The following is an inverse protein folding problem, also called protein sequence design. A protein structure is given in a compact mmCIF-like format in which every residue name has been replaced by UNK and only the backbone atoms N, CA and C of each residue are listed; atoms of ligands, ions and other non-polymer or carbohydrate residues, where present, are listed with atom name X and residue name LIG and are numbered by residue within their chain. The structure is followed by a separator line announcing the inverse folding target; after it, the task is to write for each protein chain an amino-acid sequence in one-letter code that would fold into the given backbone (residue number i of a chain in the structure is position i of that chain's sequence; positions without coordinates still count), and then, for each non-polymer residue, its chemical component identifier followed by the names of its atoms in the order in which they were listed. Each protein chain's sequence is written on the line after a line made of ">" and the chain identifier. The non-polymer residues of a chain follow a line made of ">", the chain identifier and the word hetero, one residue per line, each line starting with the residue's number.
data_IF_290132624553
#
_entry.id   IF_290132624553
#
_cell.length_a   1.000
_cell.length_b   1.000
_cell.length_c   1.000
_cell.angle_alpha   90.00
_cell.angle_beta   90.00
_cell.angle_gamma   90.00
#
_symmetry.space_group_name_H-M   'P 1'
#
loop_
_entity.id
_entity.type
_entity.pdbx_description
1 polymer ?
#
# COMPACT_ATOMS: atom_id res chain seq x y z
N UNK A 1 -1.57 9.84 -5.30
CA UNK A 1 -2.90 8.98 -5.42
C UNK A 1 -2.92 7.03 -6.21
N UNK A 2 -3.11 6.49 -5.68
CA UNK A 2 -2.97 5.03 -6.35
C UNK A 2 -4.55 4.56 -6.50
N UNK A 3 -4.93 4.56 -8.41
CA UNK A 3 -5.79 4.41 -9.18
C UNK A 3 -6.05 2.64 -9.21
N UNK A 4 -5.30 1.69 -9.41
CA UNK A 4 -5.16 -0.07 -10.09
C UNK A 4 -4.29 -0.19 -9.72
N UNK A 5 -4.21 -1.67 -9.01
CA UNK A 5 -2.73 -2.53 -9.03
C UNK A 5 -3.13 -3.95 -9.33
N UNK A 6 -2.40 -4.67 -10.50
CA UNK A 6 -3.22 -6.06 -10.58
C UNK A 6 -1.82 -6.68 -10.30
N UNK A 7 -2.09 -7.99 -9.93
CA UNK A 7 -0.99 -8.50 -10.02
C UNK A 7 -1.41 -10.10 -10.31
N UNK A 8 -0.30 -11.83 -11.21
CA UNK A 8 -0.65 -12.72 -11.24
C UNK A 8 0.53 -13.69 -10.76
N UNK A 9 0.18 -14.78 -10.35
CA UNK A 9 1.58 -15.64 -9.84
C UNK A 9 2.01 -15.08 -8.55
N UNK A 10 1.25 -14.81 -7.84
CA UNK A 10 1.89 -14.13 -6.71
C UNK A 10 1.52 -15.00 -5.37
N UNK A 11 2.59 -15.42 -4.39
CA UNK A 11 2.16 -16.18 -2.93
C UNK A 11 0.75 -17.13 -3.86
N UNK A 12 -0.15 -16.63 -2.52
CA UNK A 12 -1.53 -17.72 -3.19
C UNK A 12 -2.62 -17.11 -3.99
N UNK A 13 -2.39 -16.04 -5.26
CA UNK A 13 -2.69 -15.64 -6.04
C UNK A 13 -2.19 -16.08 -7.24
N UNK A 14 -2.56 -17.11 -8.72
CA UNK A 14 -2.02 -17.55 -9.29
C UNK A 14 -3.06 -17.01 -10.62
N UNK A 15 -4.24 -16.56 -10.24
CA UNK A 15 -5.01 -16.07 -11.43
C UNK A 15 -4.50 -14.40 -11.52
N UNK A 16 -5.18 -13.85 -12.45
CA UNK A 16 -5.59 -12.32 -12.65
C UNK A 16 -5.66 -11.61 -11.24
N UNK A 17 -5.84 -10.96 -10.81
CA UNK A 17 -6.00 -10.16 -9.47
C UNK A 17 -6.07 -8.64 -9.87
N UNK A 18 -7.39 -7.90 -9.54
CA UNK A 18 -7.34 -6.35 -9.36
C UNK A 18 -7.85 -5.83 -8.50
N UNK A 19 -7.22 -5.24 -8.18
CA UNK A 19 -7.59 -4.55 -7.04
C UNK A 19 -7.83 -2.87 -7.37
N UNK A 20 -9.05 -2.08 -8.02
CA UNK A 20 -9.06 -0.99 -8.19
C UNK A 20 -9.84 -0.35 -7.22
N UNK A 21 -9.01 0.77 -6.98
CA UNK A 21 -9.43 1.95 -6.64
C UNK A 21 -10.85 2.82 -7.31
N UNK A 22 -11.03 2.68 -8.61
CA UNK A 22 -11.76 3.57 -9.05
C UNK A 22 -13.71 3.39 -8.58
N UNK A 23 -14.05 4.17 -8.32
CA UNK A 23 -15.27 4.23 -7.90
C UNK A 23 -16.24 3.44 -8.74
N UNK A 24 -17.31 2.58 -8.46
CA UNK A 24 -18.24 2.09 -8.88
C UNK A 24 -19.24 3.30 -9.46
N UNK A 25 -19.93 3.77 -10.71
CA UNK A 25 -20.61 4.51 -11.01
C UNK A 25 -22.00 4.70 -10.91
N UNK A 26 -22.34 3.48 -10.97
CA UNK A 26 -24.06 2.69 -11.05
C UNK A 26 -23.98 3.15 -9.50
N UNK A 27 -23.15 3.05 -8.75
CA UNK A 27 -23.22 2.65 -6.96
C UNK A 27 -23.75 4.44 -6.69
N UNK A 28 -25.02 4.96 -5.66
CA UNK A 28 -24.98 6.14 -5.81
C UNK A 28 -24.74 6.80 -4.08
N UNK A 29 -24.69 5.58 -3.54
CA UNK A 29 -24.33 5.77 -1.90
C UNK A 29 -22.71 6.91 -1.98
N UNK A 30 -22.68 7.38 -0.72
CA UNK A 30 -21.78 8.34 -0.07
C UNK A 30 -21.09 8.88 -1.50
N UNK A 31 -21.03 9.77 -2.72
CA UNK A 31 -21.05 10.09 -3.60
C UNK A 31 -20.20 11.55 -3.42
N UNK A 32 -20.27 12.05 -2.37
CA UNK A 32 -19.39 12.99 -1.71
C UNK A 32 -18.64 12.83 -1.04
N UNK A 33 -18.17 10.91 -0.98
CA UNK A 33 -16.70 11.27 -0.33
C UNK A 33 -15.61 10.31 -1.50
N UNK A 34 -16.06 11.02 -2.68
CA UNK A 34 -15.37 10.68 -3.61
C UNK A 34 -14.08 11.47 -4.43
N UNK A 35 -13.10 11.15 -4.36
CA UNK A 35 -12.31 11.61 -4.92
C UNK A 35 -11.88 11.56 -6.20
N UNK A 36 -11.90 12.85 -7.09
CA UNK A 36 -11.68 13.90 -8.56
C UNK A 36 -10.20 13.33 -8.74
N UNK A 37 -10.41 12.17 -9.56
CA UNK A 37 -8.89 11.74 -11.08
C UNK A 37 -9.23 12.65 -11.58
N UNK A 38 -8.70 13.74 -11.90
CA UNK A 38 -8.44 15.09 -12.88
C UNK A 38 -6.95 15.24 -13.35
N UNK A 39 -6.56 15.39 -14.48
CA UNK A 39 -5.23 15.08 -15.48
C UNK A 39 -5.43 16.27 -16.31
N UNK A 40 -4.24 16.13 -16.53
CA UNK A 40 -4.22 17.67 -18.22
C UNK A 40 -5.36 16.79 -19.77
N UNK A 41 -5.29 15.82 -19.80
CA UNK A 41 -6.06 15.46 -20.78
C UNK A 41 -7.23 14.36 -20.29
N UNK A 42 -7.08 14.07 -18.94
CA UNK A 42 -8.71 13.42 -18.39
C UNK A 42 -9.41 13.94 -17.90
N UNK A 43 -10.68 13.12 -18.43
CA UNK A 43 -12.10 13.24 -18.13
C UNK A 43 -12.52 13.09 -16.31
N UNK A 44 -13.14 13.69 -16.15
CA UNK A 44 -13.56 13.43 -14.30
C UNK A 44 -13.90 12.18 -13.96
N UNK A 45 -13.48 11.32 -13.76
CA UNK A 45 -13.38 10.10 -12.82
C UNK A 45 -13.22 9.78 -11.88
N UNK A 46 -13.60 9.17 -10.72
CA UNK A 46 -13.87 9.26 -9.28
C UNK A 46 -13.14 7.70 -9.15
N UNK A 47 -12.31 8.19 -7.93
CA UNK A 47 -11.61 7.38 -7.10
C UNK A 47 -11.92 6.91 -5.69
N UNK A 48 -11.82 5.82 -5.08
CA UNK A 48 -11.80 5.70 -3.49
C UNK A 48 -10.86 5.96 -2.59
N UNK A 49 -11.63 6.96 -1.72
CA UNK A 49 -10.67 7.47 -0.51
C UNK A 49 -10.26 6.38 0.09
N UNK A 50 -10.58 5.26 0.56
CA UNK A 50 -10.26 3.97 1.37
C UNK A 50 -11.18 2.83 0.37
N UNK A 51 -10.73 1.45 1.42
CA UNK A 51 -10.77 0.18 1.17
C UNK A 51 -10.69 -0.68 2.27
N UNK A 52 -11.50 -1.14 2.38
CA UNK A 52 -11.12 -2.40 3.60
C UNK A 52 -11.19 -3.79 3.10
N UNK A 53 -10.51 -4.54 3.00
CA UNK A 53 -10.39 -6.01 2.69
C UNK A 53 -10.64 -6.82 4.00
N UNK A 54 -11.55 -8.48 3.66
CA UNK A 54 -12.12 -9.32 5.00
C UNK A 54 -12.06 -10.53 4.23
N UNK A 55 -11.85 -11.38 5.18
CA UNK A 55 -11.15 -12.86 4.26
C UNK A 55 -11.29 -13.59 5.84
N UNK A 56 -10.89 -14.46 5.65
CA UNK A 56 -10.40 -15.72 6.67
C UNK A 56 -8.96 -15.57 6.52
N UNK A 57 -8.44 -16.29 7.92
CA UNK A 57 -6.95 -16.46 8.37
C UNK A 57 -6.42 -17.04 6.96
N UNK A 58 -5.18 -16.61 6.39
CA UNK A 58 -4.67 -17.05 5.70
C UNK A 58 -5.38 -17.55 4.22
N UNK A 59 -6.33 -16.92 4.13
CA UNK A 59 -6.81 -16.68 2.90
C UNK A 59 -6.34 -15.93 1.75
N UNK A 60 -5.37 -14.51 1.89
CA UNK A 60 -4.21 -13.93 0.98
C UNK A 60 -4.61 -12.37 1.27
N UNK A 61 -5.05 -12.01 2.11
CA UNK A 61 -5.19 -10.80 2.58
C UNK A 61 -3.68 -10.50 2.60
N UNK A 62 -2.82 -10.58 3.55
CA UNK A 62 -1.88 -9.70 3.51
C UNK A 62 -0.59 -10.10 2.43
N UNK A 63 -0.88 -10.82 1.36
CA UNK A 63 -0.59 -10.93 0.06
C UNK A 63 -0.63 -9.99 -0.85
N UNK A 64 -2.08 -9.32 -0.60
CA UNK A 64 -2.22 -7.99 -1.52
C UNK A 64 -1.40 -7.12 -1.02
N UNK A 65 -1.03 -6.87 0.39
CA UNK A 65 -0.26 -5.66 0.92
C UNK A 65 1.44 -6.19 0.84
N UNK A 66 1.63 -7.60 0.71
CA UNK A 66 3.22 -7.77 0.62
C UNK A 66 3.34 -7.55 -1.17
N UNK A 67 2.76 -7.79 -1.97
CA UNK A 67 2.78 -7.57 -3.24
C UNK A 67 2.86 -6.23 -4.07
N UNK A 68 2.03 -5.27 -3.12
CA UNK A 68 2.06 -3.50 -3.57
C UNK A 68 3.42 -3.46 -2.76
N UNK A 69 3.87 -3.98 -1.59
CA UNK A 69 4.97 -3.49 -0.63
C UNK A 69 6.19 -3.77 -1.72
N UNK A 70 6.26 -4.70 -1.77
CA UNK A 70 7.24 -5.60 -3.29
C UNK A 70 7.66 -5.03 -3.78
N UNK A 71 6.63 -4.23 -4.78
CA UNK A 71 6.69 -3.41 -5.97
C UNK A 71 7.31 -2.19 -5.57
N UNK A 72 6.94 -2.01 -4.96
CA UNK A 72 7.43 -0.52 -4.16
C UNK A 72 9.11 -1.06 -3.89
N UNK A 73 9.13 -1.81 -3.51
CA UNK A 73 10.46 -2.08 -2.94
C UNK A 73 11.52 -2.23 -4.13
N UNK A 74 11.11 -3.37 -4.88
CA UNK A 74 11.80 -3.00 -6.73
C UNK A 74 12.08 -1.70 -7.13
N UNK A 75 11.03 -1.45 -7.00
CA UNK A 75 11.28 0.40 -7.56
C UNK A 75 12.51 1.65 -7.39
N UNK A 76 12.04 1.13 -5.94
CA UNK A 76 12.86 2.04 -5.33
C UNK A 76 14.20 1.64 -4.71
N UNK A 77 14.58 0.28 -4.80
CA UNK A 77 15.66 -0.15 -5.07
C UNK A 77 16.49 -0.18 -6.41
N UNK A 78 15.48 -0.20 -7.34
CA UNK A 78 16.08 -0.03 -8.73
C UNK A 78 16.27 -2.08 -9.24
N UNK A 79 16.04 -2.43 -7.96
CA UNK A 79 16.42 -4.14 -8.62
C UNK A 79 16.01 -5.33 -8.21
N UNK A 80 15.80 -5.78 -8.40
CA UNK A 80 15.20 -7.21 -8.22
C UNK A 80 16.81 -8.07 -7.31
N UNK A 81 17.94 -7.72 -7.00
CA UNK A 81 19.13 -8.56 -7.03
C UNK A 81 18.28 -8.73 -5.09
N UNK A 82 19.02 -9.50 -4.69
CA UNK A 82 19.10 -10.23 -3.23
C UNK A 82 20.19 -8.83 -2.41
N UNK A 83 19.50 -8.36 -1.14
CA UNK A 83 20.59 -7.30 -0.75
C UNK A 83 20.73 -8.00 0.15
N UNK A 84 22.50 -7.94 0.63
CA UNK A 84 22.83 -8.70 2.05
C UNK A 84 23.52 -6.96 2.72
N UNK A 85 22.28 -6.35 3.84
CA UNK A 85 22.66 -5.43 4.74
C UNK A 85 23.29 -6.03 6.11
N UNK A 86 24.55 -5.67 6.55
CA UNK A 86 25.27 -6.35 7.82
C UNK A 86 24.59 -7.56 8.37
N UNK A 87 24.57 -8.36 7.90
CA UNK A 87 24.37 -9.87 7.63
C UNK A 87 22.86 -10.43 8.15
N UNK A 88 21.90 -9.52 8.05
CA UNK A 88 20.70 -9.70 7.87
C UNK A 88 19.91 -9.57 6.23
N UNK A 89 20.01 -11.08 5.95
CA UNK A 89 19.78 -11.08 4.24
C UNK A 89 17.78 -10.40 3.99
N UNK A 90 17.79 -9.01 4.24
CA UNK A 90 16.70 -8.82 3.50
C UNK A 90 16.37 -9.38 2.62
N UNK A 91 15.87 -10.51 1.81
CA UNK A 91 15.12 -10.59 0.69
C UNK A 91 14.02 -10.10 0.53
N UNK A 92 13.90 -9.48 -0.76
CA UNK A 92 12.52 -9.25 -1.25
C UNK A 92 11.96 -10.38 -1.18
N UNK A 93 10.35 -10.42 -0.59
CA UNK A 93 9.67 -11.31 -0.25
C UNK A 93 9.12 -11.97 -2.07
N UNK A 94 9.97 -12.35 -2.81
CA UNK A 94 9.38 -12.52 -4.26
C UNK A 94 9.02 -13.99 -4.29
N UNK A 95 7.65 -14.46 -3.93
CA UNK A 95 7.73 -15.59 -3.91
C UNK A 95 6.14 -15.96 -5.17
N UNK A 96 6.79 -16.90 -6.33
CA UNK A 96 5.50 -17.15 -6.85
C UNK A 96 4.23 -18.26 -6.10
N UNK A 97 3.29 -18.30 -7.22
CA UNK A 97 2.74 -19.83 -6.78
C UNK A 97 3.40 -21.01 -6.42
N UNK A 98 3.02 -21.80 -5.70
CA UNK A 98 3.88 -23.06 -5.23
C UNK A 98 3.30 -24.06 -5.03
N UNK A 99 1.68 -23.99 -5.00
CA UNK A 99 1.04 -25.07 -5.08
C UNK A 99 0.80 -25.69 -6.50
N UNK A 100 1.87 -25.55 -7.45
CA UNK A 100 2.20 -26.27 -8.51
C UNK A 100 2.69 -26.31 -9.31
N UNK A 101 3.94 -27.62 -9.23
CA UNK A 101 5.02 -27.36 -10.11
C UNK A 101 5.20 -26.70 -11.32
N UNK A 102 4.14 -26.61 -12.20
CA UNK A 102 4.33 -26.14 -13.44
C UNK A 102 3.83 -24.85 -13.30
N UNK A 103 3.40 -24.41 -12.83
CA UNK A 103 3.79 -22.71 -12.19
C UNK A 103 4.62 -22.27 -11.63
N UNK A 104 5.46 -22.68 -10.82
CA UNK A 104 6.10 -22.03 -10.04
C UNK A 104 7.10 -21.42 -10.53
N UNK A 105 7.57 -21.48 -11.93
CA UNK A 105 8.71 -21.27 -12.68
C UNK A 105 8.06 -19.83 -13.78
N UNK A 106 6.48 -20.13 -13.74
CA UNK A 106 6.10 -18.95 -14.42
C UNK A 106 6.22 -17.34 -13.63
N UNK A 107 6.48 -16.50 -14.61
CA UNK A 107 6.38 -15.38 -14.29
C UNK A 107 5.52 -14.51 -13.37
N UNK A 108 5.42 -13.87 -12.27
CA UNK A 108 5.26 -12.92 -11.32
C UNK A 108 4.84 -11.65 -12.30
N UNK A 109 3.65 -11.56 -12.53
CA UNK A 109 3.10 -9.82 -13.19
C UNK A 109 2.62 -9.29 -12.08
N UNK A 110 3.24 -8.17 -11.54
CA UNK A 110 3.02 -6.93 -11.38
C UNK A 110 2.70 -5.95 -12.24
N UNK A 111 1.23 -4.84 -11.93
CA UNK A 111 1.20 -4.11 -12.47
C UNK A 111 0.20 -2.60 -11.93
N UNK A 112 0.64 -1.52 -11.49
CA UNK A 112 0.34 -0.44 -10.55
C UNK A 112 -0.14 0.78 -11.83
N UNK A 113 -1.39 1.27 -11.28
CA UNK A 113 -1.10 2.51 -12.13
C UNK A 113 -2.21 3.70 -11.11
N UNK A 114 -0.84 5.21 -11.09
CA UNK A 114 -1.39 5.77 -10.11
C UNK A 114 -0.94 7.24 -10.39
N UNK A 115 -1.40 7.87 -9.97
CA UNK A 115 -1.19 9.32 -10.32
C UNK A 115 -0.46 10.31 -9.54
N UNK A 116 0.66 11.22 -10.05
CA UNK A 116 1.42 12.29 -9.41
C UNK A 116 0.49 13.34 -9.90
N UNK A 117 1.42 14.52 -9.78
CA UNK A 117 0.92 15.53 -9.82
C UNK A 117 0.95 16.29 -11.11
N UNK A 118 1.91 15.37 -11.61
CA UNK A 118 1.93 15.55 -13.07
C UNK A 118 1.06 14.77 -14.39
N UNK A 119 1.29 13.33 -14.18
CA UNK A 119 0.78 12.15 -14.90
C UNK A 119 0.19 11.25 -14.28
N UNK A 120 -0.79 10.84 -15.23
CA UNK A 120 -1.43 9.11 -14.52
C UNK A 120 -0.69 7.94 -15.12
N UNK A 121 0.81 7.26 -14.27
CA UNK A 121 1.66 6.67 -14.86
C UNK A 121 0.82 5.24 -14.41
N UNK A 122 1.08 4.40 -15.50
CA UNK A 122 0.87 2.80 -15.55
C UNK A 122 2.17 2.21 -15.43
N UNK A 123 3.00 1.44 -14.96
CA UNK A 123 3.84 0.77 -14.51
C UNK A 123 3.88 -1.03 -14.32
N UNK A 124 4.21 -2.02 -15.39
CA UNK A 124 3.90 -2.78 -15.14
C UNK A 124 5.41 -3.82 -15.27
N UNK A 125 5.90 -5.08 -14.46
CA UNK A 125 6.79 -5.78 -14.51
C UNK A 125 6.37 -7.42 -14.11
N UNK A 126 7.02 -7.54 -14.95
CA UNK A 126 7.22 -9.75 -14.94
C UNK A 126 8.15 -10.01 -14.80
N UNK A 127 8.34 -10.85 -13.66
CA UNK A 127 9.72 -11.30 -13.02
C UNK A 127 9.61 -12.86 -12.53
N UNK A 128 10.95 -13.61 -13.01
CA UNK A 128 10.61 -15.24 -12.09
C UNK A 128 11.87 -15.06 -11.31
N UNK A 129 11.06 -15.14 -10.16
CA UNK A 129 11.75 -15.16 -9.20
C UNK A 129 11.81 -16.65 -7.82
N UNK A 130 11.94 -17.63 -7.87
CA UNK A 130 11.34 -18.68 -7.27
C UNK A 130 12.17 -19.22 -5.88
N UNK A 131 11.62 -19.68 -4.98
CA UNK A 131 12.06 -19.95 -3.81
C UNK A 131 13.20 -21.28 -3.53
N UNK A 132 12.64 -21.96 -4.81
CA UNK A 132 13.83 -23.20 -5.31
C UNK A 132 14.99 -22.77 -5.90
N UNK A 133 14.44 -21.66 -7.18
CA UNK A 133 15.94 -21.38 -7.72
C UNK A 133 16.25 -20.04 -7.73
N UNK A 134 18.24 -20.14 -7.39
CA UNK A 134 18.33 -18.65 -7.10
C UNK A 134 18.56 -17.76 -8.24
N UNK A 135 17.91 -17.97 -9.02
CA UNK A 135 18.28 -16.98 -10.83
C UNK A 135 16.78 -16.12 -10.19
N UNK A 136 17.09 -14.72 -10.07
CA UNK A 136 15.67 -14.13 -10.62
C UNK A 136 16.77 -13.09 -12.10
N UNK A 137 15.23 -13.03 -12.57
CA UNK A 137 15.67 -11.78 -14.08
C UNK A 137 14.18 -11.07 -14.03
N UNK A 138 14.50 -10.21 -14.50
CA UNK A 138 13.25 -9.10 -15.53
C UNK A 138 12.87 -10.05 -16.31
N UNK A 139 11.63 -10.43 -16.95
CA UNK A 139 11.35 -10.77 -18.03
C UNK A 139 10.83 -10.11 -18.65
N UNK A 140 9.83 -9.07 -18.26
CA UNK A 140 9.50 -7.64 -18.63
C UNK A 140 9.28 -6.32 -18.16
N UNK A 141 9.39 -5.21 -18.55
CA UNK A 141 9.13 -4.06 -17.72
C UNK A 141 8.08 -3.02 -18.75
N UNK A 142 7.62 -2.13 -18.34
CA UNK A 142 6.99 -1.51 -19.09
C UNK A 142 6.33 -0.23 -18.70
N UNK A 143 6.40 0.91 -19.49
CA UNK A 143 5.61 2.39 -18.21
C UNK A 143 4.90 3.00 -19.78
N UNK A 144 3.98 3.49 -19.08
CA UNK A 144 2.49 3.45 -20.05
C UNK A 144 2.39 5.31 -18.99
N UNK A 145 1.88 6.39 -20.27
CA UNK A 145 1.21 7.44 -19.40
C UNK A 145 -0.04 7.34 -19.98
N UNK A 146 -1.40 7.15 -19.23
CA UNK A 146 -2.74 6.83 -19.12
C UNK A 146 -3.63 8.39 -19.05
N UNK A 147 -4.52 8.34 -19.53
CA UNK A 147 -5.70 9.28 -19.58
C UNK A 147 -6.65 8.84 -20.56
N UNK A 148 -7.96 9.03 -19.32
CA UNK A 148 -9.14 9.28 -19.70
C UNK A 148 -9.79 10.22 -20.79
N UNK A 149 -9.98 9.65 -22.47
CA UNK A 149 -11.12 10.55 -22.96
C UNK A 149 -13.19 10.10 -22.89
N UNK A 150 -13.53 10.72 -23.20
CA UNK A 150 -14.97 10.60 -23.33
C UNK A 150 -14.82 10.16 -24.81
N UNK A 151 -15.87 8.94 -24.94
CA UNK A 151 -16.29 8.34 -26.00
C UNK A 151 -17.63 8.00 -26.20
N UNK A 152 -18.48 8.90 -26.36
CA UNK A 152 -20.42 9.75 -26.26
C UNK A 152 -20.64 9.78 -24.35
N UNK A 153 -21.31 8.45 -24.14
CA UNK A 153 -21.71 8.36 -22.74
C UNK A 153 -20.48 7.74 -22.24
N UNK A 154 -19.49 6.84 -22.26
CA UNK A 154 -18.78 5.95 -22.02
C UNK A 154 -17.49 6.98 -22.16
N UNK A 155 -16.31 6.33 -20.66
CA UNK A 155 -15.40 6.98 -20.43
C UNK A 155 -14.23 5.96 -20.72
N UNK A 156 -13.22 6.06 -21.84
CA UNK A 156 -12.40 5.46 -22.17
C UNK A 156 -10.97 5.54 -21.51
N UNK A 157 -10.41 4.09 -21.64
CA UNK A 157 -9.02 4.45 -21.08
C UNK A 157 -8.29 4.68 -22.30
N UNK A 158 -7.23 5.48 -22.10
CA UNK A 158 -6.00 5.36 -23.34
C UNK A 158 -4.71 5.64 -22.77
N UNK A 159 -4.16 4.68 -23.35
CA UNK A 159 -2.52 4.57 -22.62
C UNK A 159 -1.49 4.61 -24.18
N UNK A 160 -0.50 5.77 -23.40
CA UNK A 160 0.61 6.04 -24.53
C UNK A 160 1.98 5.12 -23.69
N UNK A 161 2.44 3.94 -24.57
CA UNK A 161 3.46 3.69 -24.09
C UNK A 161 4.87 4.83 -24.55
N UNK A 162 5.71 4.30 -23.29
CA UNK A 162 7.01 5.18 -23.37
C UNK A 162 8.10 4.32 -23.70
N UNK A 163 8.14 3.05 -23.10
CA UNK A 163 8.92 2.12 -23.38
C UNK A 163 8.58 0.73 -22.83
N UNK A 164 9.34 -0.03 -23.70
CA UNK A 164 9.24 -1.42 -23.35
C UNK A 164 10.22 -2.42 -23.25
N UNK A 165 10.46 -3.29 -22.54
CA UNK A 165 11.87 -3.94 -22.16
C UNK A 165 11.50 -5.27 -21.74
N UNK A 166 12.19 -6.28 -22.91
CA UNK A 166 11.57 -7.84 -22.59
C UNK A 166 13.34 -8.40 -22.61
N UNK A 167 13.38 -9.18 -21.19
CA UNK A 167 15.07 -9.65 -21.23
C UNK A 167 16.25 -8.34 -21.38
N UNK A 168 16.11 -8.52 -22.10
CA UNK A 168 17.82 -7.29 -22.32
C UNK A 168 17.68 -6.15 -23.83
N UNK A 169 16.23 -6.66 -24.72
CA UNK A 169 16.26 -5.87 -25.60
C UNK A 169 15.01 -4.43 -25.04
N UNK A 170 15.09 -3.37 -25.39
CA UNK A 170 14.79 -2.35 -25.46
C UNK A 170 14.07 -1.55 -26.34
N UNK A 171 12.61 -1.33 -26.32
CA UNK A 171 12.01 -0.49 -27.36
C UNK A 171 11.65 0.62 -26.98
N UNK A 172 12.06 1.94 -27.34
CA UNK A 172 11.05 2.96 -27.24
C UNK A 172 10.33 3.40 -27.96
N UNK A 173 9.37 4.34 -27.46
CA UNK A 173 8.18 4.97 -28.43
C UNK A 173 8.42 5.95 -29.25
N UNK A 174 8.98 6.29 -30.39
CA UNK A 174 9.26 7.18 -31.32
C UNK A 174 8.14 8.01 -31.67
N UNK A 175 6.67 7.87 -31.45
CA UNK A 175 5.99 8.83 -31.83
C UNK A 175 5.97 10.09 -31.42
N UNK A 176 5.38 11.08 -31.97
CA UNK A 176 5.73 12.49 -31.74
C UNK A 176 4.65 12.51 -30.32
N UNK A 177 4.00 12.15 -29.89
CA UNK A 177 3.68 12.16 -28.55
C UNK A 177 3.86 11.56 -27.40
N UNK A 178 4.82 10.71 -27.69
CA UNK A 178 5.69 9.97 -26.71
C UNK A 178 6.74 10.69 -26.47
N UNK A 179 7.58 11.40 -27.16
CA UNK A 179 8.57 12.96 -27.41
C UNK A 179 8.24 13.59 -26.62
N UNK A 180 6.98 14.39 -27.09
CA UNK A 180 6.64 15.51 -26.36
C UNK A 180 6.72 15.10 -25.06
N UNK A 181 5.75 14.18 -24.28
CA UNK A 181 5.71 13.51 -23.33
C UNK A 181 7.28 13.10 -22.31
N UNK A 182 8.10 13.18 -22.98
CA UNK A 182 9.37 12.82 -22.69
C UNK A 182 9.92 14.59 -22.23
N UNK A 183 9.63 15.59 -23.04
CA UNK A 183 10.36 16.81 -22.92
C UNK A 183 10.95 16.89 -23.95
N UNK A 184 10.90 16.30 -24.93
CA UNK A 184 12.15 16.04 -26.11
C UNK A 184 11.78 16.75 -27.49
N UNK A 185 12.55 17.46 -28.51
CA UNK A 185 12.23 17.49 -29.91
C UNK A 185 11.88 16.69 -30.63
N UNK A 186 11.49 16.73 -31.82
CA UNK A 186 11.02 15.69 -32.77
C UNK A 186 12.38 15.12 -33.53
N UNK A 187 13.40 15.78 -33.41
CA UNK A 187 14.70 15.13 -33.61
C UNK A 187 15.11 14.14 -32.74
N UNK A 188 14.90 13.69 -31.69
CA UNK A 188 14.90 12.88 -30.90
C UNK A 188 14.76 11.51 -31.02
N UNK A 189 13.75 11.20 -31.50
CA UNK A 189 13.01 10.36 -32.28
C UNK A 189 14.57 9.50 -33.31
N UNK A 190 15.49 10.13 -33.89
CA UNK A 190 17.22 9.56 -35.04
C UNK A 190 17.70 9.07 -33.76
N UNK A 191 17.85 9.40 -32.50
CA UNK A 191 18.67 9.29 -31.58
C UNK A 191 18.29 7.69 -30.53
N UNK A 192 17.03 7.29 -30.57
CA UNK A 192 16.24 6.19 -29.81
C UNK A 192 16.97 5.45 -30.64
N UNK A 193 17.46 4.91 -31.53
CA UNK A 193 17.63 3.72 -32.26
C UNK A 193 19.30 3.59 -31.91
N UNK A 194 20.24 4.57 -31.92
CA UNK A 194 21.61 3.99 -31.33
C UNK A 194 21.31 3.84 -29.48
N UNK A 195 20.51 4.52 -28.64
CA UNK A 195 20.48 4.31 -27.47
C UNK A 195 19.49 3.32 -27.08
N UNK A 196 18.44 2.68 -27.57
CA UNK A 196 18.28 1.26 -27.98
C UNK A 196 18.99 0.32 -27.77
N UNK A 197 20.08 0.01 -28.62
CA UNK A 197 21.31 -0.78 -28.59
C UNK A 197 22.30 -0.56 -27.83
N UNK A 198 22.25 0.24 -27.38
CA UNK A 198 23.51 0.38 -26.13
C UNK A 198 22.97 0.21 -25.11
N UNK A 199 21.67 -0.01 -24.83
CA UNK A 199 20.84 -0.36 -23.21
C UNK A 199 20.82 -1.90 -23.70
N UNK A 200 20.26 -2.26 -24.82
CA UNK A 200 20.32 -3.39 -25.13
C UNK A 200 20.99 -4.51 -24.74
N UNK A 201 22.55 -4.04 -25.13
CA UNK A 201 24.39 -4.40 -24.76
C UNK A 201 24.64 -4.34 -23.24
N UNK A 202 24.18 -3.46 -22.67
CA UNK A 202 24.39 -2.97 -21.21
C UNK A 202 23.60 -3.16 -20.22
N UNK A 203 22.43 -3.95 -20.57
CA UNK A 203 21.31 -4.11 -19.21
C UNK A 203 21.28 -4.80 -18.67
N UNK A 204 21.94 -5.31 -16.93
CA UNK A 204 21.80 -6.53 -16.07
C UNK A 204 20.26 -7.07 -16.54
N UNK A 205 19.98 -8.17 -16.32
CA UNK A 205 18.76 -8.80 -16.07
C UNK A 205 17.96 -8.75 -14.81
N UNK A 206 18.56 -8.47 -13.90
CA UNK A 206 18.34 -7.90 -12.21
C UNK A 206 17.99 -6.03 -12.64
N UNK A 207 18.45 -5.52 -13.11
CA UNK A 207 18.47 -3.91 -12.89
C UNK A 207 17.04 -3.66 -13.37
N UNK A 208 16.47 -2.65 -12.73
CA UNK A 208 15.38 -1.88 -13.65
C UNK A 208 16.05 -0.81 -14.97
N UNK A 209 14.82 -0.78 -15.89
CA UNK A 209 15.22 0.25 -16.73
C UNK A 209 15.19 1.58 -16.45
N UNK A 210 13.85 1.55 -15.59
CA UNK A 210 13.35 2.80 -15.23
C UNK A 210 14.37 3.76 -14.26
N UNK A 211 15.29 3.05 -13.64
CA UNK A 211 16.41 3.16 -12.79
C UNK A 211 17.64 3.61 -12.85
N UNK A 212 17.77 3.10 -14.46
CA UNK A 212 19.05 2.66 -14.96
C UNK A 212 19.12 3.87 -16.62
N UNK A 213 18.78 3.01 -16.77
CA UNK A 213 19.11 3.79 -18.47
C UNK A 213 18.32 4.62 -18.90
N UNK A 214 16.95 4.72 -18.35
CA UNK A 214 15.50 5.51 -18.79
C UNK A 214 16.09 6.33 -17.69
N UNK A 215 16.34 6.62 -16.48
CA UNK A 215 16.52 7.62 -15.53
C UNK A 215 17.75 8.83 -16.60
N UNK A 216 19.15 7.90 -16.72
CA UNK A 216 19.65 8.51 -17.08
C UNK A 216 20.10 9.27 -18.39
N UNK A 217 19.22 8.54 -19.18
CA UNK A 217 19.28 8.67 -20.96
C UNK A 217 18.21 9.17 -21.17
N UNK A 218 16.98 8.94 -20.51
CA UNK A 218 16.17 9.38 -21.77
C UNK A 218 15.04 10.38 -20.99
N UNK A 219 14.78 10.52 -19.37
CA UNK A 219 14.27 11.17 -18.23
C UNK A 219 14.32 10.96 -17.06
N UNK A 220 15.44 12.04 -16.77
CA UNK A 220 15.19 11.72 -15.42
C UNK A 220 13.73 12.67 -14.74
N UNK A 221 13.32 13.51 -15.31
CA UNK A 221 12.26 13.75 -14.65
C UNK A 221 11.21 13.13 -14.51
N UNK A 222 10.67 12.38 -15.32
CA UNK A 222 9.77 11.23 -15.53
C UNK A 222 10.25 10.47 -13.96
N UNK A 223 11.33 9.38 -14.47
CA UNK A 223 11.65 8.92 -13.53
C UNK A 223 11.85 9.28 -11.98
N UNK A 224 12.28 10.31 -12.11
CA UNK A 224 12.04 10.97 -10.49
C UNK A 224 10.63 11.14 -9.75
N UNK A 225 9.93 11.61 -10.71
CA UNK A 225 8.40 11.93 -10.32
C UNK A 225 7.75 10.42 -9.91
N UNK A 226 8.06 9.37 -10.53
CA UNK A 226 7.75 7.98 -10.25
C UNK A 226 8.54 7.62 -8.73
N UNK A 227 9.65 7.25 -8.78
CA UNK A 227 10.54 6.99 -7.55
C UNK A 227 9.97 8.05 -6.35
N UNK A 228 9.73 9.68 -6.75
CA UNK A 228 9.18 10.39 -5.78
C UNK A 228 7.59 9.95 -4.90
N UNK A 229 7.03 9.44 -6.14
CA UNK A 229 5.90 9.09 -5.62
C UNK A 229 5.50 7.63 -4.79
N UNK A 230 6.57 6.53 -5.25
CA UNK A 230 6.52 5.19 -4.40
C UNK A 230 7.60 5.54 -3.07
N UNK A 231 8.09 6.61 -3.01
CA UNK A 231 9.29 7.13 -1.51
C UNK A 231 8.40 7.74 -0.70
N UNK A 232 7.57 8.93 -1.07
CA UNK A 232 7.02 10.01 0.13
C UNK A 232 5.66 10.02 -0.43
N UNK A 233 4.57 9.00 -1.56
CA UNK A 233 3.11 8.84 -1.04
C UNK A 233 2.69 7.68 -0.61
N UNK A 234 3.70 7.12 -1.51
CA UNK A 234 3.30 5.68 -0.83
C UNK A 234 3.55 5.03 0.37
N UNK A 235 3.13 4.84 1.50
CA UNK A 235 2.71 4.10 2.65
C UNK A 235 2.78 2.66 3.23
N UNK A 236 3.57 1.76 2.57
CA UNK A 236 3.21 0.29 3.39
C UNK A 236 3.82 0.02 4.56
N UNK A 237 2.96 -0.17 5.30
CA UNK A 237 3.41 -0.68 7.15
C UNK A 237 2.94 -2.33 7.00
N UNK A 238 4.18 -3.27 6.63
CA UNK A 238 3.49 -4.55 7.34
C UNK A 238 3.79 -4.91 8.54
N UNK A 239 4.58 -4.29 9.41
CA UNK A 239 4.89 -4.67 10.79
C UNK A 239 5.00 -2.84 11.14
N UNK A 240 4.00 -2.57 12.23
CA UNK A 240 4.31 -1.33 12.93
C UNK A 240 5.50 -1.28 13.82
N UNK A 241 6.65 -1.58 13.55
CA UNK A 241 7.43 -1.94 14.52
C UNK A 241 8.33 -0.74 13.86
N UNK A 242 8.17 1.14 13.52
CA UNK A 242 8.52 2.45 13.26
C UNK A 242 9.75 2.14 14.14
N UNK A 243 11.08 1.75 13.55
CA UNK A 243 12.63 1.87 14.28
C UNK A 243 12.68 3.44 14.63
N UNK A 244 12.86 4.39 14.11
CA UNK A 244 12.66 6.05 14.01
C UNK A 244 11.18 6.55 13.60
N UNK A 245 11.45 7.87 14.79
CA UNK A 245 10.18 8.60 14.61
C UNK A 245 10.35 9.14 13.42
N UNK A 246 9.87 9.12 12.36
CA UNK A 246 9.82 9.63 11.14
C UNK A 246 9.38 11.51 10.98
N UNK A 247 9.27 11.85 12.33
CA UNK A 247 8.84 13.75 12.39
C UNK A 247 10.15 14.01 12.90
N UNK A 248 10.07 15.52 12.07
CA UNK A 248 11.18 16.45 13.10
C UNK A 248 10.17 17.31 14.24
N UNK A 249 10.43 16.59 15.57
CA UNK A 249 10.17 17.15 16.58
C UNK A 249 10.87 18.32 17.38
N UNK A 250 9.95 19.30 17.93
CA UNK A 250 10.39 20.60 18.71
C UNK A 250 11.65 20.12 20.25
N UNK A 251 12.89 20.82 19.64
CA UNK A 251 13.48 20.33 21.04
C UNK A 251 13.08 20.75 22.33
N UNK A 252 12.57 20.79 23.11
CA UNK A 252 11.70 20.82 24.56
C UNK A 252 12.91 20.66 25.58
N UNK A 253 13.13 21.40 27.10
CA UNK A 253 13.77 20.61 28.04
C UNK A 253 12.56 20.19 29.08
N UNK A 254 12.56 19.07 29.66
CA UNK A 254 11.55 18.89 30.61
C UNK A 254 12.42 17.98 31.54
N UNK A 255 12.95 18.85 32.96
CA UNK A 255 13.53 18.31 34.12
C UNK A 255 14.90 17.97 33.87
N UNK A 256 15.80 18.71 32.85
CA UNK A 256 16.84 18.97 32.35
C UNK A 256 17.53 17.69 31.44
N UNK A 257 16.10 17.43 31.14
CA UNK A 257 16.57 16.14 30.14
C UNK A 257 15.81 16.73 28.40
N UNK A 258 16.62 16.25 27.67
CA UNK A 258 16.15 16.92 26.23
C UNK A 258 14.75 15.74 25.47
N UNK A 259 13.82 16.28 24.86
CA UNK A 259 12.51 15.59 25.01
C UNK A 259 12.14 16.27 23.77
N UNK A 260 11.80 15.36 22.95
CA UNK A 260 11.24 15.97 21.96
C UNK A 260 10.09 15.42 21.60
N UNK A 261 9.08 16.23 21.37
CA UNK A 261 7.69 16.50 21.35
C UNK A 261 7.17 16.83 20.33
N UNK A 262 5.84 16.66 19.59
CA UNK A 262 5.13 17.21 18.48
C UNK A 262 3.74 17.78 18.71
N UNK A 263 3.13 18.93 18.30
CA UNK A 263 2.15 19.45 18.74
C UNK A 263 0.46 18.08 18.26
N UNK A 264 1.47 17.64 17.41
CA UNK A 264 0.23 16.40 16.90
C UNK A 264 -0.26 15.56 18.17
N UNK A 265 1.16 14.98 18.30
CA UNK A 265 1.31 13.72 20.00
C UNK A 265 0.22 14.39 21.03
N UNK A 266 0.42 15.59 21.32
CA UNK A 266 0.10 16.38 22.84
C UNK A 266 -1.87 16.29 22.02
N UNK A 267 -2.01 16.63 21.19
CA UNK A 267 -3.52 16.20 20.66
C UNK A 267 -3.76 14.79 20.35
N UNK A 268 -3.22 14.29 20.14
CA UNK A 268 -3.68 12.72 20.42
C UNK A 268 -3.89 12.39 21.38
N UNK A 269 -3.22 12.65 23.39
CA UNK A 269 -2.81 12.20 23.93
C UNK A 269 -4.55 12.73 24.27
N UNK A 270 -4.79 13.82 24.49
CA UNK A 270 -5.90 14.48 24.55
C UNK A 270 -7.43 13.83 24.08
N UNK A 271 -7.35 13.54 23.11
CA UNK A 271 -8.30 12.82 22.04
C UNK A 271 -8.79 11.68 22.35
N UNK A 272 -7.63 11.12 22.64
CA UNK A 272 -7.54 9.43 22.84
C UNK A 272 -7.40 8.72 24.64
N UNK A 273 -8.17 9.58 25.11
CA UNK A 273 -8.32 9.67 26.56
C UNK A 273 -7.03 9.02 27.41
N UNK A 274 -5.54 9.43 27.14
CA UNK A 274 -4.39 8.52 27.33
C UNK A 274 -3.72 9.13 29.34
N UNK A 275 -3.77 7.94 30.11
CA UNK A 275 -3.39 8.60 30.95
C UNK A 275 -2.51 9.16 31.40
N UNK A 276 -1.13 9.75 30.90
CA UNK A 276 -0.80 10.35 31.36
C UNK A 276 -0.30 11.79 30.14
N UNK A 277 -0.27 13.03 31.35
CA UNK A 277 -0.41 14.71 30.99
C UNK A 277 0.26 14.79 29.69
N UNK A 278 1.26 13.94 29.02
CA UNK A 278 2.49 14.32 28.08
C UNK A 278 3.09 13.19 27.67
N UNK A 279 3.46 13.16 26.77
CA UNK A 279 4.50 11.77 25.78
C UNK A 279 5.18 12.73 24.89
N UNK A 280 6.64 12.05 25.26
CA UNK A 280 7.60 12.30 23.91
C UNK A 280 8.58 11.46 23.86
N UNK A 281 9.76 11.52 23.30
CA UNK A 281 10.83 10.91 22.56
C UNK A 281 11.95 11.23 23.62
N UNK A 282 13.10 10.61 23.70
CA UNK A 282 14.32 10.77 24.83
C UNK A 282 15.00 9.98 23.79
N UNK A 283 16.46 10.89 23.20
CA UNK A 283 17.49 10.16 22.58
C UNK A 283 18.08 9.48 23.58
N UNK A 284 18.61 8.50 23.50
CA UNK A 284 20.08 7.62 24.53
C UNK A 284 20.94 8.36 24.11
N UNK A 285 21.87 9.26 24.71
CA UNK A 285 22.88 9.35 24.26
C UNK A 285 23.95 7.82 23.55
N UNK A 286 24.03 7.27 24.55
CA UNK A 286 25.17 5.92 24.10
C UNK A 286 24.64 5.45 22.67
N UNK A 287 23.36 4.98 22.68
CA UNK A 287 22.69 4.53 21.45
C UNK A 287 22.70 4.88 20.72
N UNK A 288 22.13 6.51 20.59
CA UNK A 288 21.22 7.12 19.71
C UNK A 288 19.90 6.89 19.45
N UNK A 289 19.46 5.72 20.12
CA UNK A 289 18.05 5.56 19.91
C UNK A 289 17.08 6.00 20.77
N UNK A 290 15.89 6.47 19.92
CA UNK A 290 14.90 7.09 20.52
C UNK A 290 13.92 6.23 21.13
N UNK A 291 13.64 6.42 22.70
CA UNK A 291 12.58 5.92 23.83
C UNK A 291 11.42 6.99 23.99
N UNK A 292 9.92 6.61 24.00
CA UNK A 292 8.76 7.21 24.37
C UNK A 292 9.06 7.29 25.17
N UNK A 293 8.75 7.70 26.24
CA UNK A 293 8.35 8.35 27.62
C UNK A 293 7.37 9.40 27.78
N UNK A 294 6.25 8.84 28.91
CA UNK A 294 5.33 8.65 29.59
C UNK A 294 5.64 9.94 31.06
N UNK A 295 4.74 11.48 30.77
CA UNK A 295 5.22 12.15 31.73
C UNK A 295 4.01 12.21 32.66
N UNK A 296 4.08 12.13 34.09
CA UNK A 296 3.41 12.07 34.99
C UNK A 296 3.52 13.26 36.09
N UNK A 297 2.68 13.57 36.87
CA UNK A 297 2.64 14.78 37.55
C UNK A 297 1.51 14.05 39.03
N UNK A 298 2.11 13.24 40.01
CA UNK A 298 1.86 12.91 40.97
C UNK A 298 0.91 13.77 41.51
N UNK A 299 -0.80 13.91 42.07
CA UNK A 299 -1.33 14.84 42.57
C UNK A 299 -0.51 14.96 44.29
N UNK A 300 -0.24 16.48 44.63
CA UNK A 300 0.19 16.62 45.51
C UNK A 300 1.51 16.95 45.68
N UNK A 301 2.42 16.78 44.37
CA UNK A 301 3.52 16.85 43.99
C UNK A 301 4.09 18.08 43.11
N UNK A 302 4.71 18.72 42.99
CA UNK A 302 5.50 19.98 41.68
C UNK A 302 6.63 18.93 41.06
N UNK A 303 7.27 18.08 41.62
CA UNK A 303 7.69 16.96 40.72
C UNK A 303 7.02 16.34 39.89
N UNK A 304 7.52 16.45 38.49
CA UNK A 304 7.28 15.40 37.31
C UNK A 304 8.21 13.99 37.90
N UNK A 305 7.36 12.89 37.19
CA UNK A 305 8.03 11.47 36.93
C UNK A 305 7.98 11.50 35.59
N UNK A 306 9.02 10.50 35.09
CA UNK A 306 9.20 10.07 33.65
C UNK A 306 9.36 8.93 33.49
N UNK A 307 8.50 7.70 32.55
CA UNK A 307 8.58 6.62 32.79
C UNK A 307 8.67 6.34 31.27
N UNK A 308 9.60 5.25 30.75
CA UNK A 308 9.58 4.77 29.53
C UNK A 308 8.15 4.35 29.76
N UNK A 309 7.38 4.60 28.24
CA UNK A 309 6.30 4.26 27.80
C UNK A 309 5.55 2.68 27.53
N UNK A 310 6.68 2.12 27.39
CA UNK A 310 7.02 0.66 27.23
C UNK A 310 6.16 -0.13 28.37
N UNK A 311 6.92 0.48 29.75
CA UNK A 311 6.57 -0.06 30.92
C UNK A 311 5.35 0.07 31.82
N UNK A 312 4.84 0.99 31.25
CA UNK A 312 3.62 1.79 31.91
C UNK A 312 2.06 1.78 30.79
N UNK A 313 2.32 1.91 29.34
CA UNK A 313 1.08 1.92 28.57
C UNK A 313 1.00 0.95 28.03
N UNK A 314 -0.52 0.61 27.42
CA UNK A 314 -0.88 -0.80 26.72
C UNK A 314 -0.14 -0.81 25.30
N UNK A 315 0.18 -2.06 24.93
CA UNK A 315 1.26 -1.89 23.51
C UNK A 315 -0.37 -1.08 22.16
N UNK A 316 -1.34 -0.89 22.40
CA UNK A 316 -2.21 -0.95 21.41
C UNK A 316 -1.82 1.31 21.39
N UNK A 317 -1.71 1.96 22.90
CA UNK A 317 -1.05 2.71 22.91
C UNK A 317 -0.23 3.35 22.04
N UNK A 318 0.78 2.57 22.29
CA UNK A 318 2.06 2.75 21.69
C UNK A 318 2.18 2.72 20.28
N UNK A 319 1.36 1.71 19.68
CA UNK A 319 1.09 1.50 18.50
C UNK A 319 0.33 2.91 17.79
N UNK A 320 -0.42 3.10 18.79
CA UNK A 320 -1.28 4.67 17.73
C UNK A 320 -0.60 5.67 18.00
N UNK A 321 0.30 5.93 18.78
CA UNK A 321 1.21 7.22 18.50
C UNK A 321 2.14 7.06 17.99
N UNK A 322 2.67 6.01 17.88
CA UNK A 322 4.16 5.48 16.77
C UNK A 322 3.33 5.75 15.13
N UNK A 323 2.18 5.11 15.02
CA UNK A 323 1.38 5.40 13.88
C UNK A 323 1.20 6.78 13.27
N UNK A 324 0.52 7.51 14.71
CA UNK A 324 -0.23 8.57 14.33
C UNK A 324 0.81 9.86 14.27
N UNK A 325 2.14 9.74 14.38
CA UNK A 325 2.83 10.59 14.39
C UNK A 325 3.42 10.77 12.47
N UNK A 326 3.87 9.40 12.08
CA UNK A 326 3.85 9.33 11.10
C UNK A 326 2.36 10.03 9.89
N UNK A 327 1.79 9.18 10.38
CA UNK A 327 0.51 9.19 9.19
C UNK A 327 -0.04 11.12 9.16
N UNK A 328 0.43 12.01 10.31
CA UNK A 328 -0.48 13.28 9.85
C UNK A 328 0.59 13.79 8.58
N UNK A 329 1.77 13.54 8.81
CA UNK A 329 2.62 14.19 7.75
C UNK A 329 2.19 13.96 6.52
N UNK A 330 2.06 12.50 5.91
CA UNK A 330 2.09 11.55 5.30
C UNK A 330 0.28 11.84 4.38
N UNK A 331 -0.77 11.73 5.44
CA UNK A 331 -1.96 12.31 5.34
C UNK A 331 -2.30 13.94 4.59
N UNK A 332 -1.41 14.72 5.18
CA UNK A 332 -1.63 15.91 4.92
C UNK A 332 -0.50 16.45 3.07
N UNK A 333 0.01 15.74 3.04
CA UNK A 333 0.72 15.04 1.73
C UNK A 333 -0.13 14.29 0.42
N UNK A 334 -1.23 14.13 1.33
CA UNK A 334 -1.88 12.94 0.32
C UNK A 334 -1.59 11.58 -0.03
N UNK A 335 -0.82 11.36 0.77
CA UNK A 335 -0.71 9.61 0.76
C UNK A 335 -1.60 8.73 0.83
N UNK A 336 -0.66 7.75 -0.16
CA UNK A 336 -1.32 6.38 -0.12
C UNK A 336 -1.02 5.65 1.45
N UNK A 337 -2.08 5.07 2.14
CA UNK A 337 -1.39 4.28 3.02
C UNK A 337 -1.80 2.76 2.80
N UNK A 338 -1.42 1.76 2.76
CA UNK A 338 -1.54 0.42 2.59
C UNK A 338 -1.18 -0.41 3.97
N UNK A 339 -2.06 -1.13 4.37
CA UNK A 339 -2.05 -0.66 6.06
C UNK A 339 -2.47 -2.83 6.32
N UNK A 340 -1.65 -3.66 7.16
CA UNK A 340 -1.91 -4.89 7.71
C UNK A 340 -2.49 -4.79 8.68
N UNK A 341 -3.76 -5.56 9.60
CA UNK A 341 -4.12 -5.41 10.29
C UNK A 341 -3.70 -4.23 11.49
N UNK A 342 -3.94 -3.43 10.69
CA UNK A 342 -3.69 -1.75 11.49
C UNK A 342 -4.07 -1.93 13.15
N UNK A 343 -5.45 -2.17 12.76
CA UNK A 343 -7.03 -2.18 13.83
C UNK A 343 -6.53 -3.08 15.26
N UNK A 344 -5.33 -3.73 14.88
CA UNK A 344 -4.96 -4.80 16.05
C UNK A 344 -4.52 -4.04 16.81
N UNK A 345 -4.85 -4.10 18.29
CA UNK A 345 -4.77 -3.14 19.66
C UNK A 345 -5.37 -2.27 19.63
N UNK A 346 -5.74 -1.63 18.73
CA UNK A 346 -6.59 0.05 19.02
C UNK A 346 -8.21 -0.41 19.06
N UNK A 347 -8.72 0.74 19.48
CA UNK A 347 -9.65 1.08 20.18
C UNK A 347 -10.70 1.14 18.37
N UNK A 348 -11.88 0.10 18.75
CA UNK A 348 -12.41 0.50 17.20
C UNK A 348 -13.30 1.41 17.34
N UNK A 349 -13.69 2.51 18.04
CA UNK A 349 -13.78 3.65 17.93
C UNK A 349 -12.71 4.86 17.33
N UNK A 350 -11.39 4.94 17.54
CA UNK A 350 -10.28 5.53 17.34
C UNK A 350 -10.36 5.36 15.69
N UNK A 351 -10.07 3.63 15.48
CA UNK A 351 -9.92 3.39 13.92
C UNK A 351 -11.06 3.77 12.96
N UNK A 352 -12.24 3.60 13.79
CA UNK A 352 -13.51 4.64 12.64
C UNK A 352 -13.45 5.74 12.57
N UNK A 353 -12.54 6.68 13.30
CA UNK A 353 -12.39 7.82 13.38
C UNK A 353 -11.35 8.24 12.29
N UNK A 354 -10.30 7.69 12.25
CA UNK A 354 -9.31 7.16 11.22
C UNK A 354 -10.08 7.27 9.61
N UNK A 355 -11.08 6.24 10.05
CA UNK A 355 -11.83 5.64 8.52
C UNK A 355 -12.49 7.25 7.87
N UNK A 356 -13.26 7.77 8.81
CA UNK A 356 -13.72 8.70 8.56
C UNK A 356 -12.81 9.76 8.02
N UNK A 357 -11.74 10.32 9.35
CA UNK A 357 -10.86 11.48 8.31
C UNK A 357 -10.27 11.02 6.49
N UNK A 358 -10.08 9.52 6.21
CA UNK A 358 -9.90 9.64 4.75
C UNK A 358 -11.27 10.14 4.10
N UNK A 359 -12.93 9.85 4.43
CA UNK A 359 -13.55 9.20 3.94
C UNK A 359 -14.36 10.80 3.66
N UNK A 360 -13.73 11.87 4.65
CA UNK A 360 -14.14 13.13 4.64
C UNK A 360 -13.67 14.22 3.57
N UNK A 361 -14.64 14.67 2.63
CA UNK A 361 -14.00 15.06 1.73
C UNK A 361 -13.33 16.76 2.18
N UNK A 362 -13.46 17.83 3.11
CA UNK A 362 -13.39 18.62 3.61
C UNK A 362 -11.98 18.81 4.45
N UNK A 363 -11.70 17.67 4.87
CA UNK A 363 -10.50 17.21 5.87
C UNK A 363 -9.55 16.63 5.28
N UNK A 364 -9.87 15.66 4.44
CA UNK A 364 -9.33 15.28 3.14
C UNK A 364 -8.56 16.25 2.13
N UNK A 365 -8.11 17.30 2.17
CA UNK A 365 -8.53 17.99 1.17
C UNK A 365 -7.29 17.70 -0.07
N UNK A 366 -6.31 16.88 0.58
CA UNK A 366 -5.25 16.49 -0.29
C UNK A 366 -5.37 15.26 -0.98
N UNK A 367 -6.22 14.46 -0.94
CA UNK A 367 -6.85 13.00 -1.36
C UNK A 367 -5.63 11.40 -1.13
N UNK A 368 -5.52 11.90 0.19
CA UNK A 368 -4.84 10.91 0.80
C UNK A 368 -6.02 9.46 0.81
N UNK A 369 -5.49 8.56 0.57
CA UNK A 369 -5.74 7.42 0.28
C UNK A 369 -5.46 6.00 1.39
N UNK A 370 -6.91 5.46 2.01
CA UNK A 370 -6.50 4.59 3.29
C UNK A 370 -6.99 2.99 2.39
N UNK A 371 -5.92 1.76 2.09
CA UNK A 371 -6.32 0.86 2.17
C UNK A 371 -6.17 0.07 3.16
N UNK A 372 -6.45 -1.27 3.90
CA UNK A 372 -6.01 -2.07 5.22
C UNK A 372 -7.00 -3.31 5.28
N UNK A 373 -6.52 -4.31 5.53
CA UNK A 373 -7.35 -5.65 6.16
C UNK A 373 -7.79 -5.32 7.12
N UNK A 374 -8.77 -6.17 7.98
CA UNK A 374 -8.98 -6.30 9.16
C UNK A 374 -9.41 -7.82 8.95
N UNK A 375 -9.59 -8.56 10.46
CA UNK A 375 -11.10 -9.25 10.69
C UNK A 375 -12.28 -8.70 11.80
N UNK A 376 -12.12 -7.33 12.35
CA UNK A 376 -13.20 -6.63 13.01
C UNK A 376 -14.88 -6.42 11.76
N UNK A 377 -15.68 -6.84 12.16
CA UNK A 377 -16.88 -6.76 11.62
C UNK A 377 -17.36 -5.81 11.64
N UNK A 378 -17.07 -4.71 12.90
CA UNK A 378 -17.72 -3.31 13.31
C UNK A 378 -17.58 -2.44 12.12
N UNK A 379 -16.62 -2.71 11.25
CA UNK A 379 -16.79 -1.66 10.02
C UNK A 379 -17.52 -2.06 9.10
N UNK A 380 -17.92 -3.76 9.09
CA UNK A 380 -19.00 -3.72 7.97
C UNK A 380 -20.44 -2.79 8.40
N UNK A 381 -20.29 -1.43 8.28
CA UNK A 381 -20.94 -0.66 8.19
C UNK A 381 -21.47 0.12 6.81
N UNK A 382 -22.65 0.65 6.59
CA UNK A 382 -23.43 1.33 5.33
C UNK A 382 -22.44 2.67 5.78
N UNK A 383 -22.45 3.26 6.86
CA UNK A 383 -22.12 4.55 7.08
C UNK A 383 -20.88 5.18 7.26
N UNK A 384 -19.49 3.55 7.27
CA UNK A 384 -18.45 4.11 6.65
C UNK A 384 -17.82 3.61 5.63
N UNK A 385 -18.56 2.13 4.60
CA UNK A 385 -17.79 2.48 3.52
C UNK A 385 -19.20 2.47 2.38
N UNK A 386 -19.30 2.34 1.26
CA UNK A 386 -19.71 2.02 0.05
C UNK A 386 -19.19 0.81 -0.57
N UNK A 387 -20.31 -0.02 -0.84
CA UNK A 387 -19.85 -1.45 -1.33
C UNK A 387 -19.26 -1.80 -2.05
N UNK A 388 -18.17 -0.68 -3.12
CA UNK A 388 -17.19 -0.90 -3.97
C UNK A 388 -16.06 -0.58 -3.20
N UNK A 389 -16.30 -0.02 -1.72
CA UNK A 389 -14.78 -0.13 -0.97
C UNK A 389 -14.45 -1.01 0.43
N UNK A 390 -15.82 -2.30 0.18
CA UNK A 390 -15.53 -3.06 0.97
C UNK A 390 -14.95 -4.40 -0.21
N UNK A 391 -14.21 -5.01 0.29
CA UNK A 391 -13.31 -6.70 -0.62
C UNK A 391 -13.23 -7.73 0.01
N UNK A 392 -13.68 -8.57 -0.45
CA UNK A 392 -13.25 -10.24 0.44
C UNK A 392 -12.65 -10.65 -0.67
N UNK A 393 -11.41 -11.84 0.42
CA UNK A 393 -10.43 -12.30 -0.16
C UNK A 393 -10.75 -14.07 0.18
N UNK A 394 -10.77 -14.66 -0.85
CA UNK A 394 -11.88 -16.21 -0.73
C UNK A 394 -10.00 -17.46 -0.92
N UNK A 395 -10.20 -18.14 -0.22
CA UNK A 395 -9.24 -19.07 -0.87
C UNK A 395 -9.41 -20.33 -0.82
N UNK A 396 -9.64 -21.18 -2.09
CA UNK A 396 -9.97 -22.31 -2.74
C UNK A 396 -9.44 -23.74 -1.73
N UNK A 397 -10.13 -24.41 -1.01
CA UNK A 397 -9.44 -25.18 -0.69
C UNK A 397 -8.73 -26.45 -1.15
N UNK A 398 -9.17 -27.05 -2.53
CA UNK A 398 -8.52 -28.00 -3.34
C UNK A 398 -7.42 -27.55 -3.78
N UNK A 399 -7.15 -26.03 -4.81
CA UNK A 399 -6.38 -25.58 -5.62
C UNK A 399 -5.23 -24.61 -4.67
N UNK A 400 -6.12 -24.30 -3.35
CA UNK A 400 -5.31 -23.09 -2.76
C UNK A 400 -4.93 -22.10 -3.25
N UNK A 401 -5.71 -21.51 -4.35
CA UNK A 401 -5.91 -20.20 -5.20
C UNK A 401 -6.82 -19.85 -4.45
N UNK A 402 -6.08 -18.20 -4.04
CA UNK A 402 -7.00 -17.07 -3.43
C UNK A 402 -7.92 -16.62 -4.82
N UNK A 403 -8.92 -15.71 -4.70
CA UNK A 403 -9.33 -14.55 -5.00
C UNK A 403 -9.95 -13.54 -4.41
N UNK A 404 -10.52 -12.62 -5.54
CA UNK A 404 -11.16 -11.64 -4.75
C UNK A 404 -12.21 -11.10 -5.39
N UNK A 405 -13.41 -10.10 -4.42
CA UNK A 405 -14.63 -9.79 -5.18
C UNK A 405 -14.67 -8.58 -4.20
N UNK A 406 -15.85 -7.56 -5.07
CA UNK A 406 -16.19 -6.70 -4.16
C UNK A 406 -17.46 -6.80 -3.37
N UNK A 407 -18.09 -6.06 -2.46
CA UNK A 407 -19.17 -6.19 -2.01
C UNK A 407 -20.04 -5.85 -2.96
N UNK A 408 -19.74 -4.87 -3.98
CA UNK A 408 -20.50 -4.21 -4.91
C UNK A 408 -20.90 -5.41 -6.17
N UNK A 409 -20.33 -6.90 -6.49
CA UNK A 409 -20.33 -7.45 -7.08
C UNK A 409 -21.52 -8.55 -6.85
N UNK A 410 -22.28 -8.43 -5.40
CA UNK A 410 -22.70 -8.80 -4.80
C UNK A 410 -24.62 -8.86 -4.97
N UNK A 411 -25.45 -9.07 -5.25
CA UNK A 411 -26.48 -8.36 -5.36
C UNK A 411 -27.54 -8.40 -3.95
N UNK A 412 -27.47 -7.21 -3.25
CA UNK A 412 -28.06 -7.42 -2.25
C UNK A 412 -29.14 -5.97 -2.28
N UNK A 413 -30.33 -5.96 -1.68
CA UNK A 413 -31.15 -5.11 -1.12
C UNK A 413 -30.68 -3.85 -0.71
N UNK A 414 -31.51 -3.47 -0.65
CA UNK A 414 -31.28 -1.70 -0.19
C UNK A 414 -30.85 -1.38 1.24
N UNK A 415 -31.82 -2.35 2.50
CA UNK A 415 -31.71 -2.40 3.45
C UNK A 415 -30.78 -3.11 4.47
N UNK A 416 -30.08 -3.79 3.20
CA UNK A 416 -29.29 -4.82 4.11
C UNK A 416 -28.26 -4.44 4.75
N UNK A 417 -28.84 -5.70 5.83
CA UNK A 417 -27.46 -5.41 6.95
C UNK A 417 -26.09 -5.71 7.25
N UNK A 418 -24.88 -5.33 6.49
CA UNK A 418 -23.96 -6.06 6.15
C UNK A 418 -23.42 -6.76 6.82
N UNK A 419 -23.15 -6.38 8.49
CA UNK A 419 -22.24 -7.41 9.01
C UNK A 419 -22.81 -8.22 9.33
N UNK A 420 -24.29 -8.22 9.47
CA UNK A 420 -25.72 -9.39 9.68
C UNK A 420 -25.15 -10.65 8.87
N UNK A 421 -25.22 -9.83 7.78
CA UNK A 421 -25.18 -10.57 6.73
C UNK A 421 -23.91 -11.35 6.49
N UNK A 422 -22.76 -11.02 6.65
CA UNK A 422 -20.91 -11.28 6.98
C UNK A 422 -20.91 -12.50 7.72
N UNK A 423 -21.98 -12.48 9.05
CA UNK A 423 -22.06 -13.86 10.24
C UNK A 423 -22.48 -14.78 9.79
N UNK A 424 -23.97 -14.33 9.00
CA UNK A 424 -24.64 -15.96 8.20
C UNK A 424 -24.29 -16.18 7.29
N UNK A 425 -22.53 -15.71 6.81
CA UNK A 425 -22.07 -16.24 5.22
C UNK A 425 -22.28 -16.20 3.88
N UNK A 426 -23.09 -14.99 4.16
CA UNK A 426 -23.79 -14.91 2.84
C UNK A 426 -23.13 -14.08 1.86
N UNK A 427 -21.69 -13.64 2.41
CA UNK A 427 -20.91 -12.74 1.71
C UNK A 427 -19.24 -13.91 1.25
N UNK A 428 -19.65 -15.05 2.23
CA UNK A 428 -18.45 -15.86 1.82
C UNK A 428 -17.20 -15.39 2.76
N UNK A 429 -16.09 -15.68 2.73
CA UNK A 429 -14.61 -15.02 3.38
C UNK A 429 -14.92 -15.29 4.74
N UNK A 430 -15.47 -16.08 5.03
CA UNK A 430 -15.22 -16.59 6.69
C UNK A 430 -14.40 -18.12 7.08
N UNK A 431 -14.12 -17.89 7.81
CA UNK A 431 -13.38 -19.19 8.57
C UNK A 431 -14.35 -20.17 8.59
N UNK A 432 -13.89 -21.90 8.18
CA UNK A 432 -14.60 -22.41 8.50
C UNK A 432 -13.92 -23.22 10.08
N UNK A 433 -14.86 -23.35 10.97
CA UNK A 433 -14.23 -23.84 12.32
C UNK A 433 -15.40 -24.70 12.36
N UNK A 434 -14.47 -25.96 12.05
CA UNK A 434 -15.15 -27.02 12.69
C UNK A 434 -14.49 -27.88 13.99
N UNK A 435 -14.79 -27.66 15.06
CA UNK A 435 -14.70 -27.61 16.89
C UNK A 435 -14.26 -29.45 16.66
N UNK A 436 -15.77 -29.85 16.23
CA UNK A 436 -16.02 -31.24 16.56
C UNK A 436 -15.05 -32.44 15.77
N UNK A 437 -14.72 -31.96 14.37
CA UNK A 437 -13.80 -32.70 13.92
C UNK A 437 -12.42 -32.43 14.49
N UNK A 438 -11.75 -30.91 15.39
CA UNK A 438 -10.28 -31.48 15.92
C UNK A 438 -10.73 -31.71 17.24
N UNK A 439 -11.51 -32.64 18.11
CA UNK A 439 -11.71 -33.12 19.24
C UNK A 439 -11.90 -34.44 19.04
N UNK A 440 -12.35 -34.90 18.07
CA UNK A 440 -12.38 -36.40 17.48
C UNK A 440 -10.74 -37.09 17.09
N UNK A 441 -9.35 -36.33 16.82
CA UNK A 441 -8.64 -36.41 16.86
C UNK A 441 -7.71 -36.66 18.04
N UNK A 442 -8.50 -36.72 19.33
CA UNK A 442 -7.98 -36.97 20.54
C UNK A 442 -8.72 -38.27 20.46
N UNK A 443 -9.48 -39.04 19.91
CA UNK A 443 -9.92 -40.27 20.16
C UNK A 443 -8.98 -41.28 19.28
N UNK A 444 -8.55 -41.50 18.53
CA UNK A 444 -7.85 -41.96 17.68
C UNK A 444 -6.29 -42.34 17.96
N UNK A 445 -5.97 -41.55 18.95
CA UNK A 445 -4.02 -41.91 19.33
C UNK A 445 -3.71 -42.64 20.77
N UNK A 446 -5.00 -43.44 20.57
CA UNK A 446 -4.16 -44.46 21.36
C UNK A 446 -3.92 -45.96 21.18
#
# INVERSE_FOLDING_TARGET
>A
MLLDFKMKNFKSFYNNTDISMFADNAKRDLKDRLINVSGKKTIKKNALPSMVIYGANASGKTSIISAINMLKQIIINGTIKRQIKNKDIKELDICSFIHDNKKINEPIHLEITFKTDENIYNYLINVIATYLNPTRKIVSEELNIVYYKKLGSSVKENKINIYKRFENSVELNKEAEAIILLGKDEGFSEELDKLEKTFSENLDKEDLFLTTGFKSMISLKMSSDILNWFQEKLITVVDFNVKEPLVSFDDNEDNGVKVFRSKQLDKLIKLADFGPQKMGYIKDNNTGRYTLNSFYTPRGSNQGIIIDSKTIESKGTIKLIDFWIGFMEYFKKGGVFILDEFDCSIHPELVSGIIDLFNNTEINANNAQLIFNTHNPLYLQKKFFRRDQIMFVEKDENTYMSSVYKLSDIELRNDANYMKNYFEGKFGALPFIDFETALDIKEGAD
#
